data_IF_572747454541
#
_entry.id   IF_572747454541
#
_cell.length_a   1.000
_cell.length_b   1.000
_cell.length_c   1.000
_cell.angle_alpha   90.00
_cell.angle_beta   90.00
_cell.angle_gamma   90.00
#
_symmetry.space_group_name_H-M   'P 1'
#
loop_
_entity.id
_entity.type
_entity.pdbx_description
1 polymer ?
#
# COMPACT_ATOMS: atom_id res chain seq x y z
N UNK A 1 -13.51 22.38 -15.76
CA UNK A 1 -13.35 21.59 -16.35
C UNK A 1 -13.99 20.27 -15.97
N UNK A 2 -14.99 19.38 -16.39
CA UNK A 2 -15.52 18.24 -16.23
C UNK A 2 -14.29 16.83 -16.78
N UNK A 3 -14.69 16.22 -15.45
CA UNK A 3 -13.14 15.38 -15.56
C UNK A 3 -13.68 14.40 -16.88
N UNK A 4 -12.51 13.92 -17.80
CA UNK A 4 -13.47 13.04 -19.09
C UNK A 4 -13.52 11.42 -18.23
N UNK A 5 -13.40 10.92 -17.12
CA UNK A 5 -13.95 9.98 -16.39
C UNK A 5 -14.32 10.63 -15.06
N UNK A 6 -15.23 9.60 -14.52
CA UNK A 6 -15.88 9.51 -13.05
C UNK A 6 -15.54 8.02 -12.10
N UNK A 7 -15.85 8.14 -10.97
CA UNK A 7 -15.67 6.99 -10.37
C UNK A 7 -17.43 6.49 -10.13
N UNK A 8 -17.73 5.52 -10.30
CA UNK A 8 -18.78 4.32 -10.23
C UNK A 8 -19.03 3.33 -9.84
N UNK A 9 -19.92 2.86 -9.23
CA UNK A 9 -20.45 1.38 -8.59
C UNK A 9 -20.27 0.66 -9.93
N UNK A 10 -19.27 -0.51 -9.78
CA UNK A 10 -18.98 -1.88 -10.07
C UNK A 10 -20.36 -2.88 -10.67
N UNK A 11 -20.20 -3.67 -11.99
CA UNK A 11 -21.66 -4.54 -11.50
C UNK A 11 -21.81 -5.53 -11.58
N UNK A 12 -19.77 -6.05 -10.74
CA UNK A 12 -19.69 -7.27 -10.39
C UNK A 12 -19.36 -6.88 -8.45
N UNK A 13 -19.71 -5.45 -8.46
CA UNK A 13 -19.48 -5.58 -6.62
C UNK A 13 -18.48 -4.29 -6.84
N UNK A 14 -18.22 -3.03 -5.76
CA UNK A 14 -17.24 -2.44 -6.03
C UNK A 14 -17.60 -0.63 -6.69
N UNK A 15 -16.19 -0.55 -6.57
CA UNK A 15 -16.17 0.92 -7.39
C UNK A 15 -14.91 0.82 -8.38
N UNK A 16 -15.51 1.70 -9.63
CA UNK A 16 -14.35 2.04 -10.55
C UNK A 16 -14.39 3.17 -11.23
N UNK A 17 -13.34 3.13 -12.08
CA UNK A 17 -13.33 4.48 -12.83
C UNK A 17 -13.70 4.57 -14.13
N UNK A 18 -14.58 5.07 -14.43
CA UNK A 18 -15.49 5.20 -16.43
C UNK A 18 -15.08 6.23 -17.38
N UNK A 19 -14.89 6.16 -18.24
CA UNK A 19 -14.76 7.14 -18.95
C UNK A 19 -15.84 7.96 -19.42
N UNK A 20 -16.17 9.00 -19.18
CA UNK A 20 -17.15 9.83 -19.48
C UNK A 20 -17.55 10.26 -20.98
N UNK A 21 -16.31 10.46 -21.84
CA UNK A 21 -16.12 11.02 -23.08
C UNK A 21 -14.84 10.20 -23.55
N UNK A 22 -15.02 9.75 -24.90
CA UNK A 22 -13.84 9.58 -26.01
C UNK A 22 -12.52 10.28 -25.16
N UNK A 23 -11.50 9.21 -24.79
CA UNK A 23 -10.20 9.26 -24.16
C UNK A 23 -8.87 8.90 -25.16
N UNK A 24 -8.42 10.15 -26.01
CA UNK A 24 -7.09 9.19 -26.75
C UNK A 24 -6.14 8.34 -26.01
N UNK A 25 -5.19 7.67 -26.81
CA UNK A 25 -4.31 7.21 -26.56
C UNK A 25 -3.14 8.38 -25.67
N UNK A 26 -2.21 7.63 -24.98
CA UNK A 26 -1.64 8.62 -23.95
C UNK A 26 -1.61 9.94 -23.66
N UNK A 27 -2.96 9.78 -22.94
CA UNK A 27 -3.48 10.83 -22.35
C UNK A 27 -2.93 10.36 -20.66
N UNK A 28 -2.78 11.78 -20.28
CA UNK A 28 -2.31 11.47 -18.84
C UNK A 28 -3.98 11.66 -18.32
N UNK A 29 -4.09 10.67 -17.07
CA UNK A 29 -5.77 10.71 -16.20
C UNK A 29 -5.39 11.73 -15.39
N UNK A 30 -4.39 10.78 -14.30
CA UNK A 30 -4.38 11.27 -13.26
C UNK A 30 -2.54 11.29 -12.59
N UNK A 31 -2.62 12.54 -11.82
CA UNK A 31 -1.10 12.56 -11.30
C UNK A 31 -1.46 12.57 -9.82
N UNK A 32 -1.06 10.99 -9.21
CA UNK A 32 -1.16 11.24 -7.62
C UNK A 32 0.45 11.64 -7.39
N UNK A 33 0.78 13.09 -7.11
CA UNK A 33 1.71 13.65 -6.70
C UNK A 33 2.68 12.97 -5.70
N UNK A 34 2.11 12.51 -4.27
CA UNK A 34 2.49 11.76 -3.43
C UNK A 34 1.69 10.82 -2.73
N UNK A 35 2.40 9.98 -1.89
CA UNK A 35 1.43 9.05 -1.23
C UNK A 35 1.03 9.94 0.57
N UNK A 36 -0.06 9.21 0.77
CA UNK A 36 -0.71 9.29 2.04
C UNK A 36 0.47 8.68 2.95
N UNK A 37 0.70 7.37 2.73
CA UNK A 37 2.12 6.22 3.51
C UNK A 37 2.96 5.88 2.49
N UNK A 38 3.83 5.90 3.42
CA UNK A 38 5.27 5.42 2.46
C UNK A 38 6.21 4.71 3.02
N UNK A 39 6.48 3.34 2.88
CA UNK A 39 7.62 2.55 3.45
C UNK A 39 9.17 2.17 2.32
N UNK A 40 10.42 2.63 3.02
CA UNK A 40 11.47 1.99 2.21
C UNK A 40 11.80 0.78 2.89
N UNK A 41 11.73 -0.60 2.18
CA UNK A 41 12.64 -1.59 3.58
C UNK A 41 14.14 -1.14 3.91
N UNK A 42 14.17 -1.59 5.11
CA UNK A 42 15.28 -1.29 6.23
C UNK A 42 16.46 -1.37 5.64
N UNK A 43 16.64 -2.82 4.61
CA UNK A 43 17.81 -3.31 3.48
C UNK A 43 18.17 -2.42 2.73
N UNK A 44 17.44 -1.71 1.96
CA UNK A 44 17.30 -0.33 1.03
C UNK A 44 17.52 0.77 1.26
N UNK A 45 17.03 1.25 2.69
CA UNK A 45 17.10 2.53 2.74
C UNK A 45 18.12 3.58 2.65
N UNK A 46 19.55 2.93 2.41
CA UNK A 46 20.73 3.33 2.03
C UNK A 46 20.52 3.93 0.24
N UNK A 47 20.13 2.87 -0.43
CA UNK A 47 20.16 2.81 -1.66
C UNK A 47 18.88 3.11 -2.68
N UNK A 48 17.71 3.53 -1.66
CA UNK A 48 16.93 4.17 -2.17
C UNK A 48 16.30 5.84 -1.85
N UNK A 49 16.18 6.53 -2.40
CA UNK A 49 16.15 7.78 -2.03
C UNK A 49 15.19 8.09 -1.17
N UNK A 50 14.56 8.35 -0.15
CA UNK A 50 14.09 9.01 0.82
C UNK A 50 12.67 10.10 0.16
N UNK A 51 12.59 10.41 -0.71
CA UNK A 51 12.29 11.66 -1.22
C UNK A 51 11.65 11.03 -2.61
N UNK A 52 12.33 10.61 -3.67
CA UNK A 52 11.82 10.35 -4.91
C UNK A 52 12.11 9.21 -5.43
N UNK A 53 12.40 8.67 -4.66
CA UNK A 53 12.16 6.82 -4.87
C UNK A 53 13.67 6.63 -5.56
N UNK A 54 14.26 6.95 -6.55
CA UNK A 54 15.66 6.70 -7.28
C UNK A 54 16.12 5.57 -6.34
N UNK A 55 16.54 4.15 -7.03
CA UNK A 55 17.79 3.36 -7.06
C UNK A 55 18.55 3.83 -7.31
N UNK A 56 19.58 3.67 -5.79
CA UNK A 56 21.31 3.92 -6.40
C UNK A 56 22.05 3.13 -7.40
N UNK A 57 22.19 2.03 -7.36
CA UNK A 57 22.09 1.13 -8.74
C UNK A 57 22.19 1.15 -10.15
N UNK A 58 20.37 2.20 -10.19
CA UNK A 58 20.16 2.70 -11.72
C UNK A 58 20.97 3.42 -12.07
N UNK A 59 21.58 4.33 -10.83
CA UNK A 59 22.29 5.61 -10.78
C UNK A 59 24.23 5.08 -10.92
N UNK A 60 24.40 3.67 -10.95
CA UNK A 60 26.06 3.41 -11.28
C UNK A 60 26.46 3.78 -9.73
N UNK A 61 25.74 3.83 -8.44
CA UNK A 61 26.13 3.99 -7.59
C UNK A 61 25.69 2.63 -6.05
N UNK A 62 26.62 2.44 -5.16
CA UNK A 62 26.29 1.39 -3.77
C UNK A 62 25.29 2.02 -3.29
N UNK A 63 25.23 3.61 -3.09
CA UNK A 63 24.41 3.84 -2.02
C UNK A 63 24.25 5.57 -2.29
N UNK A 64 23.62 6.06 -1.34
CA UNK A 64 23.27 7.57 -0.90
C UNK A 64 23.86 7.94 0.07
N UNK A 65 24.77 8.91 0.05
CA UNK A 65 25.58 9.72 0.62
C UNK A 65 25.07 11.03 1.37
N UNK A 66 23.97 11.48 0.94
CA UNK A 66 23.09 12.32 1.32
C UNK A 66 22.26 11.59 2.63
N UNK A 67 22.36 12.45 3.84
CA UNK A 67 21.26 12.10 4.91
C UNK A 67 20.37 13.07 4.96
N UNK A 68 19.65 12.71 6.18
CA UNK A 68 18.64 14.02 6.86
C UNK A 68 19.30 13.57 8.26
N UNK A 69 18.91 14.57 9.37
CA UNK A 69 19.64 14.69 10.53
C UNK A 69 19.86 13.33 11.23
N UNK A 70 21.07 13.34 12.22
CA UNK A 70 21.14 12.04 12.31
C UNK A 70 20.18 11.51 13.56
N UNK A 71 19.72 9.59 13.04
CA UNK A 71 19.03 9.23 13.38
C UNK A 71 17.48 9.16 12.66
N UNK A 72 17.37 9.89 11.73
CA UNK A 72 16.14 9.60 10.97
C UNK A 72 16.41 8.38 10.06
N UNK A 73 17.21 7.56 9.60
CA UNK A 73 17.90 7.07 8.98
C UNK A 73 16.67 7.32 7.39
N UNK A 74 17.11 8.29 7.03
CA UNK A 74 16.58 8.43 5.34
C UNK A 74 17.99 9.24 4.72
N UNK A 75 17.74 8.53 3.51
CA UNK A 75 18.93 8.92 2.60
C UNK A 75 18.69 9.45 1.23
N UNK A 76 19.13 10.13 0.85
CA UNK A 76 18.90 10.89 -0.79
C UNK A 76 19.69 11.17 -1.78
N UNK A 77 19.03 11.21 -3.17
CA UNK A 77 19.79 11.34 -4.70
C UNK A 77 20.67 12.86 -4.33
N UNK A 78 19.76 13.72 -4.20
CA UNK A 78 20.44 14.74 -4.04
C UNK A 78 20.26 15.77 -3.24
N UNK A 79 20.83 16.96 -2.83
CA UNK A 79 20.22 18.12 -1.79
C UNK A 79 19.22 18.90 -1.80
N UNK A 80 18.72 18.73 -2.89
CA UNK A 80 17.22 19.27 -3.56
C UNK A 80 16.18 18.18 -2.87
N UNK A 81 15.98 16.55 -3.01
CA UNK A 81 15.76 16.01 -2.31
C UNK A 81 15.72 15.53 -1.20
N UNK A 82 16.44 16.05 -0.34
CA UNK A 82 16.33 16.15 1.01
C UNK A 82 16.40 17.48 1.59
N UNK A 83 15.97 18.43 1.11
CA UNK A 83 15.29 19.60 1.19
C UNK A 83 13.67 19.62 0.82
N UNK A 84 13.39 19.24 -0.14
CA UNK A 84 12.21 18.87 -0.26
C UNK A 84 11.17 17.77 0.72
N UNK A 85 11.93 16.64 1.14
CA UNK A 85 11.31 16.14 1.67
C UNK A 85 11.36 16.59 3.62
N UNK A 86 12.36 17.43 3.61
CA UNK A 86 12.18 18.45 5.17
C UNK A 86 11.44 18.78 5.32
N UNK A 87 11.32 19.86 3.95
CA UNK A 87 9.65 20.56 4.43
C UNK A 87 8.46 20.02 4.09
N UNK A 88 8.47 18.87 3.60
CA UNK A 88 6.73 18.01 2.77
C UNK A 88 6.57 16.88 3.56
N UNK A 89 7.73 16.09 4.11
CA UNK A 89 7.20 15.10 4.43
C UNK A 89 7.91 15.13 6.44
N UNK A 90 9.15 15.58 6.59
CA UNK A 90 9.88 15.74 7.73
C UNK A 90 9.64 17.68 8.68
N UNK A 91 8.24 17.74 8.66
CA UNK A 91 7.88 19.12 9.16
C UNK A 91 7.88 18.74 10.31
N UNK A 92 8.37 20.09 10.96
CA UNK A 92 8.68 20.26 12.72
C UNK A 92 9.79 18.78 12.90
N UNK A 93 10.45 18.57 11.97
CA UNK A 93 11.18 17.00 12.38
C UNK A 93 10.33 16.18 12.41
N UNK A 94 9.05 16.00 12.82
CA UNK A 94 8.48 14.73 13.33
C UNK A 94 8.43 13.36 12.79
N UNK A 95 8.73 13.36 11.57
CA UNK A 95 8.82 11.88 11.29
C UNK A 95 9.98 11.82 11.11
N UNK A 96 11.32 12.53 11.52
CA UNK A 96 12.91 11.41 11.70
C UNK A 96 12.51 11.64 13.07
N UNK A 97 12.40 12.53 14.06
CA UNK A 97 11.74 11.82 15.54
C UNK A 97 11.43 10.61 15.55
N UNK A 98 10.75 10.34 15.10
CA UNK A 98 9.44 9.17 15.02
C UNK A 98 10.43 7.88 14.70
N UNK A 99 11.22 7.81 13.52
CA UNK A 99 11.52 7.31 12.80
C UNK A 99 13.06 6.82 13.58
N UNK A 100 13.44 7.90 14.65
CA UNK A 100 14.68 7.66 15.31
C UNK A 100 14.24 6.79 16.91
N UNK A 101 13.12 7.31 17.08
CA UNK A 101 12.07 6.15 18.63
C UNK A 101 12.10 4.90 18.01
N UNK A 102 11.49 4.34 16.69
CA UNK A 102 11.34 3.81 16.19
C UNK A 102 12.81 2.31 16.27
N UNK A 103 13.54 2.89 15.61
CA UNK A 103 14.95 2.17 15.46
C UNK A 103 15.53 1.86 17.29
N UNK A 104 15.59 3.08 18.22
CA UNK A 104 15.62 3.19 19.43
C UNK A 104 14.84 1.75 20.14
N UNK A 105 14.14 1.77 20.04
CA UNK A 105 12.89 1.09 20.77
C UNK A 105 13.30 -0.72 20.03
N UNK A 106 13.45 -0.56 18.50
CA UNK A 106 13.98 -1.84 17.89
C UNK A 106 15.21 -2.52 18.65
N UNK A 107 16.62 -1.50 19.02
CA UNK A 107 17.72 -2.00 19.12
C UNK A 107 17.47 -2.33 20.98
N UNK A 108 16.76 -2.76 21.15
CA UNK A 108 15.91 -3.37 22.73
C UNK A 108 15.49 -4.18 22.82
N UNK A 109 15.06 -4.71 21.76
CA UNK A 109 14.42 -6.26 21.39
C UNK A 109 14.77 -7.24 21.61
N UNK A 110 14.55 -8.22 22.47
CA UNK A 110 15.53 -9.47 22.85
C UNK A 110 14.87 -10.50 21.89
N UNK A 111 15.45 -11.14 21.00
CA UNK A 111 15.29 -12.04 19.87
C UNK A 111 14.78 -13.11 20.64
N UNK A 112 13.08 -13.75 20.05
CA UNK A 112 13.27 -15.33 21.36
C UNK A 112 14.42 -16.46 21.23
N UNK A 113 15.06 -16.71 22.33
CA UNK A 113 15.37 -17.84 21.89
C UNK A 113 15.03 -18.99 22.31
N UNK A 114 15.27 -20.48 20.92
CA UNK A 114 14.30 -21.40 21.18
C UNK A 114 13.64 -21.68 19.68
N UNK A 115 13.10 -22.96 19.56
CA UNK A 115 11.99 -22.67 18.43
C UNK A 115 10.75 -21.86 18.61
N UNK A 116 10.62 -21.33 17.23
CA UNK A 116 9.31 -21.02 17.15
C UNK A 116 8.27 -21.24 17.56
N UNK A 117 7.48 -20.86 18.40
CA UNK A 117 6.20 -21.39 19.34
C UNK A 117 5.05 -21.01 18.40
N UNK A 118 4.22 -21.49 17.36
CA UNK A 118 2.75 -21.07 16.96
C UNK A 118 2.11 -20.01 17.95
N UNK A 119 1.54 -18.84 17.68
CA UNK A 119 0.58 -18.39 18.25
C UNK A 119 -0.63 -18.72 18.69
N UNK A 120 -1.72 -18.36 19.10
CA UNK A 120 -3.03 -19.02 19.38
C UNK A 120 -3.64 -18.77 17.73
N UNK A 121 -3.57 -17.79 17.31
CA UNK A 121 -4.20 -17.18 15.56
C UNK A 121 -3.05 -18.30 15.02
N UNK A 122 -2.28 -18.07 15.13
CA UNK A 122 -1.38 -19.01 13.89
C UNK A 122 -1.72 -20.58 13.91
N UNK A 123 -2.55 -20.99 15.21
CA UNK A 123 -2.61 -22.59 15.30
C UNK A 123 -4.14 -22.99 15.12
N UNK A 124 -5.14 -21.32 14.47
CA UNK A 124 -6.61 -21.52 14.25
C UNK A 124 -6.68 -21.63 12.57
N UNK A 125 -7.55 -22.71 12.73
CA UNK A 125 -8.21 -22.87 11.43
C UNK A 125 -8.89 -21.26 10.67
N UNK A 126 -9.00 -20.98 9.97
CA UNK A 126 -9.37 -19.84 8.84
C UNK A 126 -10.91 -19.62 8.97
N UNK A 127 -12.19 -20.41 9.12
CA UNK A 127 -13.06 -20.34 9.84
C UNK A 127 -13.78 -20.23 11.17
N UNK A 128 -12.75 -20.54 12.33
CA UNK A 128 -12.51 -20.08 13.40
C UNK A 128 -12.70 -18.29 13.78
N UNK A 129 -11.83 -17.92 12.92
CA UNK A 129 -11.66 -16.69 12.79
C UNK A 129 -13.11 -15.15 12.61
N UNK A 130 -13.77 -15.52 13.50
CA UNK A 130 -15.18 -14.66 13.03
C UNK A 130 -14.59 -13.41 13.56
N UNK A 131 -16.01 -12.12 13.27
CA UNK A 131 -15.72 -10.95 13.46
C UNK A 131 -15.49 -10.72 14.96
N UNK A 132 -15.99 -11.61 15.92
CA UNK A 132 -16.20 -11.16 17.16
C UNK A 132 -14.80 -11.81 18.00
N UNK A 133 -14.30 -12.79 17.16
CA UNK A 133 -12.83 -13.59 18.02
C UNK A 133 -11.61 -12.31 17.02
N UNK A 134 -12.03 -11.88 15.93
CA UNK A 134 -11.04 -10.89 15.63
C UNK A 134 -11.05 -9.56 16.54
N UNK A 135 -12.25 -8.64 16.65
CA UNK A 135 -12.43 -7.36 17.68
C UNK A 135 -11.97 -7.64 18.82
N UNK A 136 -12.30 -9.12 19.77
CA UNK A 136 -11.69 -8.81 20.87
C UNK A 136 -10.25 -9.62 20.88
N UNK A 137 -9.98 -9.82 19.79
CA UNK A 137 -8.38 -9.69 19.93
C UNK A 137 -7.57 -8.45 20.04
N UNK A 138 -8.16 -7.67 19.28
CA UNK A 138 -7.69 -5.76 19.25
C UNK A 138 -7.93 -5.21 20.55
N UNK A 139 -9.13 -5.89 20.86
CA UNK A 139 -9.16 -5.58 22.46
C UNK A 139 -8.48 -5.66 23.61
N UNK A 140 -8.09 -7.05 23.52
CA UNK A 140 -7.10 -7.47 24.59
C UNK A 140 -5.93 -6.74 24.15
N UNK A 141 -5.49 -6.35 22.93
CA UNK A 141 -4.24 -5.80 22.60
C UNK A 141 -4.40 -4.36 23.30
N UNK A 142 -5.17 -3.84 23.08
CA UNK A 142 -5.39 -2.20 23.60
C UNK A 142 -5.20 -2.34 24.95
N UNK A 143 -5.98 -2.88 25.91
CA UNK A 143 -5.70 -3.60 27.41
C UNK A 143 -4.12 -3.80 27.53
N UNK A 144 -3.28 -4.90 27.43
CA UNK A 144 -2.38 -5.17 27.48
C UNK A 144 -1.18 -4.34 27.13
N UNK A 145 -1.59 -3.14 26.12
CA UNK A 145 -0.03 -2.34 25.79
C UNK A 145 -0.91 -1.00 26.33
N UNK A 146 -2.31 -0.60 27.51
CA UNK A 146 -2.13 0.55 27.79
C UNK A 146 -1.29 0.26 28.96
N UNK A 147 -0.81 -0.70 29.55
CA UNK A 147 0.17 -1.04 31.08
C UNK A 147 1.43 -0.55 30.73
N UNK A 148 2.11 0.24 31.18
CA UNK A 148 3.04 0.53 31.24
C UNK A 148 4.15 -0.39 31.23
N UNK A 149 4.25 -1.45 32.39
CA UNK A 149 5.36 -2.70 32.25
C UNK A 149 5.21 -3.51 31.66
N UNK A 150 4.42 -3.63 30.28
CA UNK A 150 4.61 -4.50 29.61
C UNK A 150 6.00 -4.77 28.65
N UNK A 151 6.35 -6.24 28.57
CA UNK A 151 7.29 -6.38 27.59
C UNK A 151 7.30 -5.74 26.32
N UNK A 152 8.29 -5.66 25.48
CA UNK A 152 8.60 -5.39 24.03
C UNK A 152 8.02 -6.32 23.58
N UNK A 153 7.39 -6.56 22.31
CA UNK A 153 7.28 -7.87 21.90
C UNK A 153 8.84 -7.76 20.63
N UNK A 154 9.30 -8.83 20.35
CA UNK A 154 10.03 -8.64 19.59
C UNK A 154 9.40 -8.65 17.88
N UNK A 155 9.82 -7.98 16.79
CA UNK A 155 9.66 -7.87 15.82
C UNK A 155 10.51 -8.30 14.95
N UNK A 156 10.43 -8.76 13.20
CA UNK A 156 10.51 -9.15 12.77
C UNK A 156 11.32 -7.78 11.45
N UNK A 157 11.74 -7.90 10.50
CA UNK A 157 12.40 -6.50 9.94
C UNK A 157 11.00 -6.12 8.94
N UNK A 158 10.35 -7.17 8.63
CA UNK A 158 9.05 -6.81 7.82
C UNK A 158 8.00 -5.75 8.75
N UNK A 159 7.84 -6.88 9.59
CA UNK A 159 6.83 -6.11 11.10
C UNK A 159 7.61 -4.83 11.05
N UNK A 160 8.93 -4.32 11.16
CA UNK A 160 9.15 -3.11 12.20
C UNK A 160 8.86 -2.33 10.35
N UNK A 161 8.84 -3.12 9.09
CA UNK A 161 8.86 -1.81 8.56
C UNK A 161 7.52 -1.54 8.23
N UNK A 162 6.66 -2.33 8.37
CA UNK A 162 4.81 -2.12 8.77
C UNK A 162 4.47 -0.91 9.98
N UNK A 163 5.63 -1.32 11.11
CA UNK A 163 5.83 -0.56 12.02
C UNK A 163 5.76 1.41 11.14
N UNK A 164 6.92 1.35 10.47
CA UNK A 164 7.69 2.75 9.93
C UNK A 164 6.42 3.38 8.75
N UNK A 165 5.77 2.14 7.92
CA UNK A 165 4.24 2.74 7.37
C UNK A 165 3.79 3.46 8.07
N UNK A 166 3.17 2.62 8.92
CA UNK A 166 2.25 2.96 10.02
C UNK A 166 2.60 4.22 10.55
N UNK A 167 3.35 4.81 10.83
CA UNK A 167 4.40 6.10 11.45
C UNK A 167 4.43 7.07 10.42
N UNK A 168 4.51 7.11 9.02
CA UNK A 168 4.43 7.73 7.86
C UNK A 168 3.18 8.14 7.76
N UNK A 169 2.02 7.22 7.97
CA UNK A 169 0.47 7.76 7.78
C UNK A 169 0.14 8.10 9.17
N UNK A 170 0.45 8.04 10.05
CA UNK A 170 0.19 8.89 11.11
C UNK A 170 0.55 10.20 11.49
N UNK A 171 2.07 10.34 11.25
CA UNK A 171 2.61 11.65 11.11
C UNK A 171 1.57 12.50 9.87
N UNK A 172 1.21 11.80 8.93
CA UNK A 172 0.58 12.88 7.49
C UNK A 172 -0.61 13.15 8.55
N UNK A 173 -1.22 12.47 8.88
CA UNK A 173 -2.84 12.82 9.82
C UNK A 173 -2.77 13.74 10.41
N UNK A 174 -1.92 13.98 11.52
CA UNK A 174 -0.99 14.57 12.79
C UNK A 174 -1.35 15.77 11.79
N UNK A 175 -0.81 16.72 10.90
CA UNK A 175 -0.60 17.56 10.11
C UNK A 175 -1.54 17.66 9.21
N UNK A 176 -2.24 16.95 8.82
CA UNK A 176 -3.64 16.94 8.11
C UNK A 176 -4.82 17.69 9.19
N UNK A 177 -5.34 17.34 10.02
CA UNK A 177 -6.05 18.01 10.95
C UNK A 177 -5.45 19.51 11.36
N UNK A 178 -4.18 20.07 11.42
CA UNK A 178 -3.96 21.21 11.68
C UNK A 178 -3.39 22.16 10.37
N UNK A 179 -3.15 21.78 9.44
CA UNK A 179 -3.01 22.61 8.10
C UNK A 179 -4.34 22.36 7.35
N UNK A 180 -4.90 23.87 7.08
CA UNK A 180 -6.40 23.70 6.37
C UNK A 180 -6.32 23.35 4.45
N UNK A 181 -4.95 22.88 4.35
CA UNK A 181 -4.32 22.37 3.14
C UNK A 181 -5.18 20.82 2.55
N UNK A 182 -5.61 21.45 0.88
CA UNK A 182 -6.24 20.05 0.03
C UNK A 182 -4.70 19.63 -0.26
N UNK A 183 -4.72 18.61 0.15
CA UNK A 183 -3.80 17.40 -0.45
C UNK A 183 -4.75 16.24 -0.98
N UNK A 184 -3.76 15.96 -2.29
CA UNK A 184 -5.05 15.21 -3.16
C UNK A 184 -5.14 13.78 -2.27
N UNK A 185 -3.82 13.35 -1.14
CA UNK A 185 -4.03 12.34 -0.45
C UNK A 185 -4.02 12.46 1.02
N UNK A 186 -5.57 11.92 1.03
CA UNK A 186 -5.87 13.00 2.72
C UNK A 186 -6.65 12.02 3.58
N UNK A 187 -6.70 11.17 4.91
CA UNK A 187 -7.27 10.61 5.26
C UNK A 187 -8.23 10.39 4.69
N UNK A 188 -9.57 11.30 4.53
CA UNK A 188 -10.88 10.98 3.79
C UNK A 188 -10.63 10.15 2.67
N UNK A 189 -9.96 10.16 1.82
CA UNK A 189 -9.54 9.37 0.86
C UNK A 189 -9.32 8.43 1.51
N UNK A 190 -8.28 8.13 2.12
CA UNK A 190 -7.66 6.68 2.48
C UNK A 190 -8.94 5.62 3.31
N UNK A 191 -10.04 6.63 3.84
CA UNK A 191 -10.58 5.43 4.77
C UNK A 191 -11.58 5.14 3.71
N UNK A 192 -11.88 6.03 2.37
CA UNK A 192 -12.75 5.00 1.59
C UNK A 192 -12.05 4.36 0.31
N UNK A 193 -10.84 3.76 0.90
CA UNK A 193 -10.29 2.25 0.69
C UNK A 193 -10.65 1.02 0.72
N UNK A 194 -11.07 0.37 -0.42
CA UNK A 194 -11.39 -0.81 0.54
C UNK A 194 -10.68 -1.92 1.17
N UNK A 195 -11.67 -2.14 2.46
CA UNK A 195 -10.72 -2.84 3.88
C UNK A 195 -11.10 -4.01 3.40
N UNK A 196 -9.47 -4.91 3.20
CA UNK A 196 -9.92 -5.85 3.68
C UNK A 196 -8.97 -6.69 4.50
N UNK A 197 -9.02 -5.99 5.63
CA UNK A 197 -8.99 -6.62 6.72
C UNK A 197 -9.42 -7.64 7.37
N UNK A 198 -10.85 -8.22 7.05
CA UNK A 198 -10.93 -9.74 7.91
C UNK A 198 -10.88 -10.66 6.67
N UNK A 199 -10.60 -10.15 4.94
CA UNK A 199 -10.51 -11.38 3.78
C UNK A 199 -9.03 -11.64 4.58
N UNK A 200 -8.06 -10.46 4.73
CA UNK A 200 -6.62 -10.72 4.98
C UNK A 200 -6.25 -12.32 6.15
N UNK A 201 -7.11 -10.94 7.23
CA UNK A 201 -6.69 -12.24 8.33
C UNK A 201 -7.45 -13.92 8.10
N UNK A 202 -8.19 -14.01 7.67
CA UNK A 202 -9.13 -15.09 7.33
C UNK A 202 -8.17 -16.20 6.66
N UNK A 203 -7.68 -15.23 5.35
CA UNK A 203 -6.35 -16.23 4.59
C UNK A 203 -5.45 -16.46 5.40
N UNK A 204 -4.99 -15.76 6.04
CA UNK A 204 -3.42 -15.59 6.64
C UNK A 204 -4.11 -15.71 8.44
N UNK A 205 -4.36 -16.31 9.46
CA UNK A 205 -4.74 -16.46 10.60
C UNK A 205 -3.87 -15.91 11.43
N UNK A 206 -2.41 -16.26 10.99
CA UNK A 206 -0.85 -15.42 11.77
C UNK A 206 -0.90 -14.08 11.67
N UNK A 207 -1.67 -13.45 11.02
CA UNK A 207 -1.44 -11.79 10.77
C UNK A 207 -2.43 -11.20 11.96
N UNK A 208 -3.26 -11.69 12.70
CA UNK A 208 -3.92 -10.94 13.76
C UNK A 208 -2.83 -11.04 14.77
N UNK A 209 -2.05 -12.20 14.96
CA UNK A 209 -1.50 -11.69 15.88
C UNK A 209 0.30 -10.74 15.56
N UNK A 210 0.45 -10.73 13.85
CA UNK A 210 1.37 -9.68 14.00
C UNK A 210 1.11 -8.42 13.79
N UNK A 211 -0.14 -8.13 13.65
CA UNK A 211 -0.68 -6.22 13.94
C UNK A 211 -0.72 -6.11 14.83
N UNK A 212 -1.24 -7.28 16.11
CA UNK A 212 -1.47 -7.02 17.13
C UNK A 212 -0.12 -6.41 17.94
N UNK A 213 0.72 -7.10 17.72
CA UNK A 213 2.35 -7.08 17.81
C UNK A 213 2.79 -5.77 17.47
N UNK A 214 2.69 -5.40 16.05
CA UNK A 214 3.01 -4.01 15.65
C UNK A 214 2.18 -2.59 16.27
N UNK A 215 1.43 -3.06 16.44
CA UNK A 215 0.52 -1.80 17.41
C UNK A 215 1.15 -1.93 18.71
N UNK A 216 1.25 -2.74 19.21
CA UNK A 216 1.76 -2.75 21.08
C UNK A 216 3.04 -2.16 20.38
N UNK A 217 4.02 -2.51 20.35
CA UNK A 217 5.29 -1.75 19.73
C UNK A 217 5.27 -0.71 19.29
N UNK A 218 3.98 0.06 18.26
CA UNK A 218 3.90 1.69 18.04
C UNK A 218 4.02 2.22 19.28
N UNK A 219 2.48 1.59 20.11
CA UNK A 219 2.52 2.24 21.13
C UNK A 219 3.23 2.92 22.31
N UNK A 220 4.78 1.89 22.11
CA UNK A 220 5.55 2.25 23.57
C UNK A 220 6.85 3.07 22.21
N UNK A 221 6.74 3.39 20.77
CA UNK A 221 8.34 3.87 20.28
C UNK A 221 7.13 5.30 20.31
N UNK A 222 5.81 5.71 20.05
CA UNK A 222 5.29 6.39 19.24
C UNK A 222 5.64 8.28 19.97
N UNK A 223 6.03 9.05 19.84
CA UNK A 223 6.14 10.55 20.54
C UNK A 223 4.99 10.92 21.47
N UNK A 224 5.03 11.54 22.43
CA UNK A 224 3.54 11.80 23.32
C UNK A 224 2.64 12.78 22.81
N UNK A 225 3.17 13.65 21.74
CA UNK A 225 2.26 14.70 21.04
C UNK A 225 1.74 13.58 19.73
N UNK A 226 1.86 12.59 19.56
CA UNK A 226 1.37 11.48 18.24
C UNK A 226 0.11 10.54 19.38
N UNK A 227 0.45 10.06 20.68
CA UNK A 227 -0.39 9.58 21.60
C UNK A 227 -1.46 9.20 20.97
N UNK A 228 -2.35 10.14 21.05
CA UNK A 228 -3.82 10.26 20.56
C UNK A 228 -4.45 9.28 19.52
N UNK A 229 -3.49 9.23 18.61
CA UNK A 229 -3.45 8.54 17.15
C UNK A 229 -3.37 6.98 17.51
N UNK A 230 -2.77 6.23 18.77
CA UNK A 230 -2.76 5.10 18.92
C UNK A 230 -3.46 4.70 20.48
N UNK A 231 -4.26 5.40 20.92
CA UNK A 231 -4.88 5.12 22.14
C UNK A 231 -6.12 3.79 22.08
N UNK A 232 -6.30 3.78 20.99
CA UNK A 232 -7.17 2.75 20.31
C UNK A 232 -6.61 2.18 19.49
N UNK A 233 -7.03 0.96 19.12
CA UNK A 233 -6.39 0.55 17.50
C UNK A 233 -6.93 0.88 15.81
N UNK A 234 -8.17 1.60 16.35
CA UNK A 234 -9.32 2.15 15.05
C UNK A 234 -8.31 2.38 14.01
N UNK A 235 -6.67 3.51 14.69
CA UNK A 235 -5.92 4.34 13.49
C UNK A 235 -5.12 3.23 12.58
N UNK A 236 -4.67 2.51 13.94
CA UNK A 236 -3.61 1.55 12.80
C UNK A 236 -4.64 0.62 12.11
N UNK A 237 -5.92 -0.19 12.56
CA UNK A 237 -7.03 -1.04 11.62
C UNK A 237 -6.96 -0.03 10.28
N UNK A 238 -7.64 0.80 10.64
CA UNK A 238 -8.00 1.49 9.47
C UNK A 238 -7.42 1.42 8.34
N UNK A 239 -5.80 1.95 8.60
CA UNK A 239 -4.43 2.10 7.48
C UNK A 239 -3.75 0.63 7.04
N UNK A 240 -3.70 -0.73 8.57
CA UNK A 240 -3.53 -2.00 7.92
C UNK A 240 -4.49 -3.10 6.92
N UNK A 241 -6.00 -2.35 7.09
CA UNK A 241 -7.33 -3.08 6.91
C UNK A 241 -7.35 -2.36 5.27
N UNK A 242 -6.40 -1.61 5.20
CA UNK A 242 -6.30 -0.59 3.85
C UNK A 242 -5.23 -0.71 3.11
N UNK A 243 -3.69 -1.62 3.49
CA UNK A 243 -2.76 -1.94 3.26
C UNK A 243 -3.05 -2.74 2.05
N UNK A 244 -3.52 -3.89 2.60
CA UNK A 244 -3.64 -5.15 1.48
C UNK A 244 -4.54 -4.93 0.20
N UNK A 245 -3.99 -5.39 -0.78
CA UNK A 245 -4.91 -4.72 -2.16
C UNK A 245 -4.94 -3.55 -2.90
N UNK A 246 -4.41 -1.95 -1.58
CA UNK A 246 -4.46 -0.61 -2.50
C UNK A 246 -3.11 0.00 -2.56
N UNK A 247 -2.05 -1.07 -1.97
CA UNK A 247 -0.67 -0.52 -2.43
C UNK A 247 -0.04 -0.37 -3.52
N UNK A 248 0.68 0.17 -3.53
CA UNK A 248 2.16 0.17 -4.58
C UNK A 248 3.13 -0.46 -4.49
N UNK A 249 4.27 -1.20 -4.90
CA UNK A 249 5.19 -1.13 -4.70
C UNK A 249 6.17 -0.59 -5.07
N UNK A 250 7.23 -0.32 -4.67
CA UNK A 250 8.30 0.61 -5.33
C UNK A 250 9.37 -0.50 -5.47
N UNK A 251 9.45 -0.94 -7.01
CA UNK A 251 10.34 -1.99 -7.61
C UNK A 251 11.32 -1.11 -8.41
N UNK A 252 12.65 -1.82 -8.31
CA UNK A 252 13.78 -1.47 -9.48
C UNK A 252 13.35 -1.38 -10.58
N UNK A 253 13.91 -0.82 -11.44
CA UNK A 253 13.69 -0.77 -12.62
C UNK A 253 14.66 -1.57 -13.84
N UNK A 254 15.43 -2.34 -13.29
CA UNK A 254 16.27 -3.40 -13.73
C UNK A 254 14.94 -4.21 -14.90
N UNK A 255 15.92 -4.12 -16.26
CA UNK A 255 15.60 -4.69 -17.55
C UNK A 255 15.78 -6.02 -17.42
N UNK A 256 17.04 -6.48 -16.71
CA UNK A 256 17.57 -8.02 -16.61
C UNK A 256 17.47 -8.68 -15.37
N UNK A 257 16.90 -9.74 -15.26
CA UNK A 257 16.55 -10.45 -14.18
C UNK A 257 15.56 -10.15 -13.18
N UNK A 258 15.00 -10.64 -12.09
CA UNK A 258 13.82 -11.04 -11.43
C UNK A 258 13.89 -8.94 -11.23
N UNK A 259 12.84 -8.30 -11.16
CA UNK A 259 12.95 -7.00 -10.06
C UNK A 259 12.65 -7.41 -8.77
N UNK A 260 13.23 -6.41 -7.80
CA UNK A 260 13.17 -6.35 -6.53
C UNK A 260 12.26 -5.50 -5.89
N UNK A 261 11.51 -5.78 -5.53
CA UNK A 261 10.68 -4.77 -4.41
C UNK A 261 11.26 -4.16 -3.04
N UNK A 262 11.33 -2.95 -3.75
CA UNK A 262 12.43 -2.23 -2.65
C UNK A 262 11.57 -1.11 -1.34
N UNK A 263 10.32 -1.75 -1.26
CA UNK A 263 9.19 -0.62 -0.31
C UNK A 263 7.58 -0.82 -0.98
N UNK A 264 6.90 0.13 -0.14
CA UNK A 264 5.94 0.00 -1.20
C UNK A 264 5.02 1.74 -0.36
N UNK A 265 3.82 2.17 -1.29
CA UNK A 265 3.56 2.97 -0.92
C UNK A 265 2.07 3.69 -1.33
N UNK A 266 1.08 4.08 -0.62
CA UNK A 266 -0.45 3.90 -0.38
C UNK A 266 -0.66 5.35 -1.35
N UNK A 267 -1.30 5.50 -2.48
CA UNK A 267 -1.76 6.39 -3.22
C UNK A 267 -3.38 6.51 -3.25
N UNK A 268 -4.18 6.94 -2.54
CA UNK A 268 -5.80 6.66 -2.08
C UNK A 268 -6.49 6.83 -3.85
N UNK A 269 -6.19 7.57 -4.30
CA UNK A 269 -6.53 8.42 -5.45
C UNK A 269 -6.43 7.06 -6.85
N UNK A 270 -5.47 6.85 -6.84
CA UNK A 270 -4.85 5.51 -7.83
C UNK A 270 -5.24 3.78 -7.34
N UNK A 271 -5.64 3.96 -6.59
CA UNK A 271 -6.28 2.41 -5.64
C UNK A 271 -7.72 2.18 -6.89
N UNK A 272 -8.29 3.44 -7.46
CA UNK A 272 -9.86 2.84 -8.09
C UNK A 272 -9.47 2.63 -9.52
N UNK A 273 -8.14 2.46 -9.91
CA UNK A 273 -7.88 1.75 -11.19
C UNK A 273 -8.27 0.25 -11.00
N UNK A 274 -9.18 -0.38 -11.51
CA UNK A 274 -9.63 -1.71 -11.20
C UNK A 274 -8.44 -2.39 -11.27
N UNK A 275 -7.80 -4.07 -11.59
CA UNK A 275 -7.31 -5.06 -12.55
C UNK A 275 -8.49 -5.48 -13.69
N UNK A 276 -8.02 -5.01 -15.29
CA UNK A 276 -8.57 -5.03 -16.61
C UNK A 276 -9.44 -6.39 -16.38
N UNK A 277 -10.95 -6.37 -15.92
CA UNK A 277 -11.87 -7.11 -15.72
C UNK A 277 -12.94 -6.82 -17.17
N UNK A 278 -12.87 -7.77 -18.32
CA UNK A 278 -14.47 -7.83 -19.25
C UNK A 278 -15.39 -8.42 -18.83
N UNK A 279 -16.20 -7.83 -18.20
CA UNK A 279 -17.85 -8.64 -18.61
C UNK A 279 -18.67 -7.50 -18.82
N UNK A 280 -18.70 -7.13 -20.60
CA UNK A 280 -19.69 -6.82 -20.92
C UNK A 280 -20.23 -7.62 -22.34
N UNK A 281 -20.86 -8.21 -21.81
CA UNK A 281 -22.11 -8.55 -23.19
C UNK A 281 -22.83 -8.34 -24.30
N UNK A 282 -23.07 -6.81 -23.78
CA UNK A 282 -23.72 -6.11 -24.64
C UNK A 282 -23.60 -5.28 -25.53
N UNK A 283 -22.22 -5.28 -26.20
CA UNK A 283 -21.82 -4.57 -27.42
C UNK A 283 -21.67 -5.28 -28.72
N UNK A 284 -22.53 -5.89 -29.31
CA UNK A 284 -22.12 -6.92 -30.27
C UNK A 284 -22.29 -5.94 -31.86
N UNK A 285 -21.24 -5.49 -32.47
CA UNK A 285 -21.56 -4.56 -33.88
C UNK A 285 -20.43 -3.77 -33.53
N UNK A 286 -19.16 -3.99 -33.65
CA UNK A 286 -17.61 -3.09 -34.39
C UNK A 286 -16.79 -4.22 -34.48
N UNK A 287 -16.24 -4.24 -35.48
CA UNK A 287 -14.81 -4.90 -35.88
C UNK A 287 -13.94 -4.02 -35.37
N UNK A 288 -13.36 -4.31 -33.87
CA UNK A 288 -12.27 -4.38 -33.60
C UNK A 288 -12.11 -5.29 -31.91
N UNK A 289 -10.92 -6.04 -32.08
CA UNK A 289 -10.91 -6.85 -30.59
C UNK A 289 -10.10 -6.31 -29.64
N UNK A 290 -11.06 -6.24 -28.30
CA UNK A 290 -10.37 -5.81 -26.90
C UNK A 290 -10.58 -6.77 -26.33
N UNK A 291 -9.44 -7.55 -26.31
CA UNK A 291 -9.60 -8.51 -25.01
C UNK A 291 -8.86 -8.35 -23.86
N UNK A 292 -9.41 -7.55 -22.53
CA UNK A 292 -9.68 -8.36 -21.54
C UNK A 292 -8.21 -8.85 -20.84
N UNK A 293 -8.02 -8.56 -19.65
CA UNK A 293 -6.76 -8.79 -19.04
C UNK A 293 -5.69 -7.86 -19.94
N UNK A 294 -6.15 -7.17 -20.73
CA UNK A 294 -5.55 -6.09 -21.61
C UNK A 294 -5.75 -4.73 -20.96
N UNK A 295 -5.40 -3.95 -20.31
CA UNK A 295 -5.84 -2.77 -19.66
C UNK A 295 -5.46 -2.03 -20.44
N UNK A 296 -6.20 -0.33 -20.37
CA UNK A 296 -6.10 0.58 -20.84
C UNK A 296 -5.46 1.60 -20.19
N UNK A 297 -5.24 1.57 -19.22
CA UNK A 297 -4.38 2.19 -18.47
C UNK A 297 -2.95 1.64 -17.87
N UNK A 298 -1.93 2.75 -18.15
CA UNK A 298 -0.55 2.04 -17.74
C UNK A 298 -0.08 3.11 -16.34
N UNK A 299 0.39 2.48 -15.24
CA UNK A 299 0.93 3.04 -14.01
C UNK A 299 2.54 3.33 -14.50
N UNK A 300 2.83 4.55 -14.29
CA UNK A 300 3.83 5.17 -14.61
C UNK A 300 4.67 5.85 -13.45
N UNK A 301 5.59 5.79 -12.41
CA UNK A 301 6.24 6.42 -11.68
C UNK A 301 7.23 7.65 -12.24
N UNK A 302 7.56 9.02 -11.60
CA UNK A 302 7.85 9.96 -12.21
C UNK A 302 8.59 10.69 -10.65
N UNK A 303 9.48 10.19 -10.17
CA UNK A 303 10.09 10.80 -8.83
C UNK A 303 8.92 9.57 -7.49
N UNK A 304 8.32 10.47 -7.00
CA UNK A 304 7.27 10.05 -6.02
C UNK A 304 6.00 10.01 -6.61
N UNK A 305 5.65 10.29 -7.75
CA UNK A 305 4.67 10.58 -7.84
C UNK A 305 4.29 9.40 -9.03
N UNK A 306 2.78 9.35 -8.69
CA UNK A 306 2.37 7.66 -9.45
C UNK A 306 1.28 8.40 -10.51
N UNK A 307 1.63 8.02 -12.12
CA UNK A 307 1.12 9.10 -13.12
C UNK A 307 0.16 7.61 -14.00
N UNK A 308 -1.10 8.06 -13.93
CA UNK A 308 -1.62 7.07 -14.92
C UNK A 308 -2.11 7.38 -16.18
N UNK A 309 -2.08 6.78 -17.17
CA UNK A 309 -1.84 6.93 -18.88
C UNK A 309 -2.69 5.85 -19.72
N UNK A 310 -3.08 6.68 -20.70
CA UNK A 310 -4.23 5.38 -21.46
C UNK A 310 -3.14 4.71 -22.72
N UNK A 311 -2.90 3.43 -23.21
CA UNK A 311 -2.28 2.97 -23.61
C UNK A 311 -2.74 2.72 -24.99
N UNK A 312 -4.33 2.81 -25.08
CA UNK A 312 -5.44 3.30 -26.29
C UNK A 312 -6.09 3.88 -26.35
N UNK A 313 -6.72 4.13 -27.28
CA UNK A 313 -8.34 5.36 -27.47
C UNK A 313 -8.95 4.55 -26.35
N UNK A 314 -9.82 5.14 -25.90
CA UNK A 314 -10.96 4.83 -24.59
C UNK A 314 -12.25 5.18 -25.40
N UNK A 315 -13.73 4.54 -25.18
CA UNK A 315 -14.66 4.93 -25.98
C UNK A 315 -15.22 5.53 -24.67
N UNK A 316 -16.06 6.22 -24.33
CA UNK A 316 -17.59 6.73 -23.33
C UNK A 316 -17.97 5.67 -23.17
N UNK A 317 -18.07 5.27 -21.37
CA UNK A 317 -18.19 3.91 -20.58
C UNK A 317 -17.60 2.98 -20.35
N UNK A 318 -16.59 3.03 -20.98
CA UNK A 318 -15.57 2.00 -20.91
C UNK A 318 -14.57 2.06 -19.47
N UNK A 319 -14.90 1.09 -18.58
CA UNK A 319 -13.42 0.94 -17.35
C UNK A 319 -12.23 1.30 -17.59
N UNK A 320 -11.73 2.81 -16.61
CA UNK A 320 -9.93 2.40 -16.72
C UNK A 320 -9.59 1.45 -15.83
N UNK A 321 -8.79 0.64 -16.43
CA UNK A 321 -8.64 -0.63 -15.45
C UNK A 321 -6.76 -0.63 -15.92
N UNK A 322 -5.91 -0.97 -15.08
CA UNK A 322 -4.77 -1.37 -14.75
C UNK A 322 -4.80 -2.98 -14.49
N UNK A 323 -3.25 -3.09 -14.49
CA UNK A 323 -2.98 -4.65 -14.06
C UNK A 323 -2.48 -5.21 -13.42
N UNK A 324 -3.17 -5.78 -11.99
CA UNK A 324 -2.25 -6.10 -11.33
C UNK A 324 -0.92 -7.25 -10.64
N UNK A 325 -1.27 -8.07 -11.91
CA UNK A 325 -0.30 -9.10 -11.67
C UNK A 325 0.31 -9.30 -12.96
N UNK A 326 1.48 -10.07 -13.60
CA UNK A 326 2.24 -10.63 -14.84
C UNK A 326 0.79 -10.86 -15.74
N UNK A 327 0.77 -9.99 -17.10
CA UNK A 327 -0.39 -10.80 -17.56
C UNK A 327 0.08 -11.55 -19.17
N UNK A 328 1.60 -12.11 -18.59
CA UNK A 328 2.55 -13.64 -19.16
C UNK A 328 1.73 -14.47 -18.57
N UNK A 329 1.75 -14.63 -17.57
CA UNK A 329 1.36 -15.64 -16.72
C UNK A 329 0.17 -16.75 -17.41
N UNK A 330 0.02 -17.59 -17.06
CA UNK A 330 -0.89 -18.93 -17.41
C UNK A 330 -2.28 -18.58 -16.35
N UNK A 331 -3.66 -18.55 -16.65
CA UNK A 331 -4.90 -18.34 -16.33
C UNK A 331 -4.86 -18.37 -14.95
N UNK A 332 -4.53 -19.86 -14.82
CA UNK A 332 -4.69 -20.40 -13.48
C UNK A 332 -3.91 -19.94 -12.92
N UNK A 333 -2.55 -19.48 -12.94
CA UNK A 333 -1.30 -18.53 -11.86
C UNK A 333 -2.10 -17.36 -11.79
N UNK A 334 -2.66 -16.89 -13.14
CA UNK A 334 -3.15 -15.50 -12.73
C UNK A 334 -4.45 -14.77 -12.00
N UNK A 335 -5.30 -15.72 -11.65
CA UNK A 335 -6.12 -16.29 -11.21
C UNK A 335 -5.70 -16.73 -9.35
N UNK A 336 -5.20 -17.71 -9.60
CA UNK A 336 -4.31 -17.90 -7.64
C UNK A 336 -3.86 -16.32 -7.54
N UNK A 337 -3.23 -15.97 -7.89
CA UNK A 337 -2.34 -14.72 -7.31
C UNK A 337 -3.39 -13.44 -7.11
N UNK A 338 -4.08 -13.06 -7.95
CA UNK A 338 -5.46 -12.35 -7.70
C UNK A 338 -6.32 -12.89 -6.46
N UNK A 339 -6.69 -14.28 -6.11
CA UNK A 339 -7.47 -14.61 -5.49
C UNK A 339 -6.78 -14.62 -3.91
N UNK A 340 -5.72 -15.31 -4.22
CA UNK A 340 -4.89 -14.98 -2.83
C UNK A 340 -4.27 -13.37 -2.33
N UNK A 341 -4.12 -12.84 -3.05
CA UNK A 341 -3.68 -10.98 -2.38
C UNK A 341 -4.92 -9.84 -2.86
N UNK A 342 -5.83 -10.40 -4.11
CA UNK A 342 -6.84 -9.24 -3.96
C UNK A 342 -8.08 -9.75 -3.66
N UNK A 343 -8.55 -11.30 -3.42
CA UNK A 343 -9.50 -11.87 -2.49
C UNK A 343 -10.80 -12.12 -3.61
N UNK A 344 -10.25 -11.91 -5.11
CA UNK A 344 -11.38 -11.98 -6.47
C UNK A 344 -10.60 -13.40 -7.09
N UNK A 345 -11.90 -13.41 -7.94
CA UNK A 345 -11.91 -13.94 -9.55
C UNK A 345 -11.67 -13.58 -10.31
N UNK A 346 -10.67 -13.09 -11.05
CA UNK A 346 -10.94 -12.23 -12.61
C UNK A 346 -12.03 -13.05 -13.37
N UNK A 347 -13.32 -12.67 -13.44
CA UNK A 347 -14.11 -13.08 -14.84
C UNK A 347 -13.86 -12.44 -16.15
N UNK A 348 -12.70 -11.98 -16.51
CA UNK A 348 -12.65 -11.40 -17.97
C UNK A 348 -12.86 -12.26 -19.33
N UNK A 349 -12.76 -11.72 -20.00
CA UNK A 349 -13.16 -12.37 -21.47
C UNK A 349 -12.11 -13.34 -21.57
N UNK A 350 -11.01 -13.13 -21.63
CA UNK A 350 -9.32 -13.93 -21.77
C UNK A 350 -9.31 -14.73 -20.79
N UNK A 351 -9.85 -14.52 -19.26
CA UNK A 351 -10.29 -15.54 -18.57
C UNK A 351 -10.54 -16.45 -18.59
N UNK A 352 -11.86 -15.94 -19.38
CA UNK A 352 -13.09 -16.98 -19.66
C UNK A 352 -12.58 -18.66 -20.75
N UNK A 353 -11.92 -17.27 -21.51
CA UNK A 353 -11.53 -17.89 -23.17
C UNK A 353 -10.55 -19.26 -23.17
N UNK A 354 -9.54 -18.43 -22.26
CA UNK A 354 -8.21 -19.51 -21.85
C UNK A 354 -8.83 -20.56 -20.40
N UNK A 355 -9.84 -20.37 -19.84
CA UNK A 355 -10.62 -21.87 -18.85
C UNK A 355 -11.04 -22.41 -19.83
N UNK A 356 -12.04 -22.39 -21.07
CA UNK A 356 -12.58 -22.66 -22.02
C UNK A 356 -13.99 -22.25 -21.43
N UNK A 357 -14.33 -21.65 -19.83
CA UNK A 357 -15.68 -21.13 -19.73
C UNK A 357 -16.55 -20.14 -20.66
N UNK A 358 -17.71 -21.04 -20.84
CA UNK A 358 -18.67 -19.80 -22.07
C UNK A 358 -19.16 -18.48 -21.71
#
# INVERSE_FOLDING_TARGET
>A
MTSSFSLQSTHYGGRGLFATEPIPKDTLLLTCSSPYATVIFRRFRKEVCGNCFAYAFEAKRNAWNIKADAGSGVWFCTPECRNAWLQEQNVEGLQGLMNASVERLAKTMKQPKGPHTPSPAESMLPEAITLEVHDRAWKNAEEKYAHRGCPTAFLDELELDNVRFLVSAIVQRYFEERQSGTSSASWAALLQLQNNEMNHVYANPYMLDSHTRIYGFLRKAILPVLQPYVQTSEMVRAILGRDQGNVFGIWDMSTEGDSEMLGWSMYPTGSYFNHSESLDSAFKFTHQRFLDCSPNVRKERRGRALCFLTIRDVEPGEELCTNYVDVKDEVVGRRAELLRNWYFHCACKRCHEELGLP
#
